data_IF_211323762042
#
_entry.id   IF_211323762042
#
_cell.length_a   1.000
_cell.length_b   1.000
_cell.length_c   1.000
_cell.angle_alpha   90.00
_cell.angle_beta   90.00
_cell.angle_gamma   90.00
#
_symmetry.space_group_name_H-M   'P 1'
#
loop_
_entity.id
_entity.type
_entity.pdbx_description
1 polymer ?
#
# COMPACT_ATOMS: atom_id res chain seq x y z
N UNK A 1 -8.15 -51.36 -53.26
CA UNK A 1 -7.83 -51.59 -51.94
C UNK A 1 -7.85 -50.11 -51.85
N UNK A 2 -7.10 -49.42 -52.81
CA UNK A 2 -6.79 -48.11 -53.15
C UNK A 2 -7.67 -46.90 -52.85
N UNK A 3 -8.70 -47.19 -53.23
CA UNK A 3 -9.77 -46.02 -53.06
C UNK A 3 -10.21 -46.09 -51.26
N UNK A 4 -9.97 -46.69 -50.71
CA UNK A 4 -10.55 -47.11 -49.50
C UNK A 4 -9.33 -46.50 -48.53
N UNK A 5 -7.65 -46.57 -48.98
CA UNK A 5 -6.98 -46.13 -47.97
C UNK A 5 -7.05 -44.49 -48.21
N UNK A 6 -7.33 -43.74 -49.53
CA UNK A 6 -7.19 -43.01 -49.54
C UNK A 6 -8.41 -41.78 -48.81
N UNK A 7 -9.52 -42.58 -48.27
CA UNK A 7 -10.75 -41.12 -47.91
C UNK A 7 -10.44 -41.75 -46.06
N UNK A 8 -9.55 -42.93 -45.84
CA UNK A 8 -9.01 -43.13 -44.33
C UNK A 8 -7.88 -41.87 -43.87
N UNK A 9 -6.86 -41.30 -45.19
CA UNK A 9 -5.90 -40.51 -44.89
C UNK A 9 -6.30 -39.42 -44.92
N UNK A 10 -7.79 -39.12 -45.61
CA UNK A 10 -8.11 -37.70 -45.22
C UNK A 10 -8.71 -37.45 -44.25
N UNK A 11 -9.69 -38.31 -43.45
CA UNK A 11 -10.43 -38.13 -42.30
C UNK A 11 -9.44 -37.82 -41.72
N UNK A 12 -8.34 -38.45 -41.33
CA UNK A 12 -7.46 -38.55 -40.34
C UNK A 12 -6.47 -37.08 -40.23
N UNK A 13 -6.19 -36.65 -41.56
CA UNK A 13 -5.91 -35.35 -41.92
C UNK A 13 -6.83 -34.34 -41.13
N UNK A 14 -8.17 -34.34 -41.30
CA UNK A 14 -9.11 -33.17 -40.84
C UNK A 14 -9.24 -33.29 -39.39
N UNK A 15 -9.20 -34.64 -38.66
CA UNK A 15 -9.04 -34.80 -37.47
C UNK A 15 -7.84 -34.23 -36.97
N UNK A 16 -6.62 -34.21 -37.32
CA UNK A 16 -5.72 -33.63 -36.89
C UNK A 16 -5.49 -31.85 -36.49
N UNK A 17 -6.31 -31.49 -38.54
CA UNK A 17 -6.32 -29.96 -38.22
C UNK A 17 -7.44 -29.22 -37.51
N UNK A 18 -8.38 -30.08 -36.79
CA UNK A 18 -9.56 -29.58 -36.16
C UNK A 18 -8.58 -29.98 -34.83
N UNK A 19 -8.08 -30.59 -34.73
CA UNK A 19 -7.07 -30.44 -32.74
C UNK A 19 -6.09 -29.77 -32.99
N UNK A 20 -5.43 -29.67 -34.51
CA UNK A 20 -4.47 -28.25 -34.11
C UNK A 20 -5.40 -27.17 -34.15
N UNK A 21 -6.70 -26.69 -34.70
CA UNK A 21 -7.11 -25.66 -34.38
C UNK A 21 -7.95 -25.00 -33.08
N UNK A 22 -8.38 -26.16 -32.65
CA UNK A 22 -8.87 -26.68 -31.48
C UNK A 22 -8.06 -26.06 -29.96
N UNK A 23 -6.32 -26.84 -30.13
CA UNK A 23 -5.69 -26.43 -29.61
C UNK A 23 -4.83 -25.30 -29.66
N UNK A 24 -4.65 -24.51 -30.79
CA UNK A 24 -4.20 -22.97 -31.06
C UNK A 24 -5.59 -21.92 -30.22
N UNK A 25 -6.94 -22.34 -30.24
CA UNK A 25 -7.87 -22.10 -29.77
C UNK A 25 -8.01 -21.91 -27.97
N UNK A 26 -7.59 -22.83 -27.40
CA UNK A 26 -7.44 -22.55 -26.04
C UNK A 26 -6.09 -21.80 -25.42
N UNK A 27 -4.92 -21.57 -26.58
CA UNK A 27 -4.04 -21.07 -25.85
C UNK A 27 -4.67 -19.29 -25.74
N UNK A 28 -5.52 -18.42 -26.51
CA UNK A 28 -5.86 -17.39 -26.62
C UNK A 28 -6.79 -16.77 -25.49
N UNK A 29 -6.84 -17.78 -24.38
CA UNK A 29 -6.75 -17.23 -23.01
C UNK A 29 -5.45 -16.47 -22.65
N UNK A 30 -5.71 -14.96 -22.42
CA UNK A 30 -5.00 -14.04 -21.70
C UNK A 30 -5.35 -13.91 -20.94
N UNK A 31 -4.56 -15.16 -19.91
CA UNK A 31 -4.43 -14.83 -18.33
C UNK A 31 -4.26 -13.29 -17.76
N UNK A 32 -5.45 -12.43 -17.70
CA UNK A 32 -5.32 -11.02 -17.61
C UNK A 32 -4.37 -11.55 -15.98
N UNK A 33 -3.42 -11.02 -15.68
CA UNK A 33 -2.67 -10.58 -14.46
C UNK A 33 -3.20 -9.79 -14.04
N UNK A 34 -3.65 -10.04 -13.08
CA UNK A 34 -5.00 -9.16 -11.97
C UNK A 34 -3.47 -8.84 -10.97
N UNK A 35 -3.16 -7.62 -10.72
CA UNK A 35 -2.57 -7.03 -9.87
C UNK A 35 -3.80 -6.12 -8.72
N UNK A 36 -2.90 -6.15 -7.31
CA UNK A 36 -3.69 -5.40 -6.35
C UNK A 36 -2.79 -3.75 -6.28
N UNK A 37 -4.13 -2.74 -6.18
CA UNK A 37 -3.27 -1.16 -6.32
C UNK A 37 -3.67 -1.28 -5.16
N UNK A 38 -2.74 0.00 -4.25
CA UNK A 38 -2.94 0.43 -2.77
C UNK A 38 -3.61 1.66 -3.31
N UNK A 39 -5.23 2.47 -2.69
CA UNK A 39 -5.56 3.61 -3.11
C UNK A 39 -5.70 4.09 -2.06
N UNK A 40 -6.20 5.33 -1.92
CA UNK A 40 -6.14 5.97 -0.20
C UNK A 40 -7.59 6.77 -0.60
N UNK A 41 -8.31 6.26 0.55
CA UNK A 41 -9.80 6.91 0.69
C UNK A 41 -10.16 7.73 2.11
N UNK A 42 -10.56 8.33 2.55
CA UNK A 42 -11.16 8.67 4.05
C UNK A 42 -12.45 8.23 4.77
N UNK A 43 -12.38 8.09 6.09
CA UNK A 43 -13.67 7.90 6.61
C UNK A 43 -14.65 9.11 7.06
N UNK A 44 -15.55 8.82 7.83
CA UNK A 44 -16.10 9.70 7.79
C UNK A 44 -15.54 10.85 9.00
N UNK A 45 -14.44 10.27 9.91
CA UNK A 45 -13.67 11.38 10.86
C UNK A 45 -12.49 11.74 10.08
N UNK A 46 -12.26 11.40 8.69
CA UNK A 46 -11.24 12.08 8.05
C UNK A 46 -9.58 11.37 8.19
N UNK A 47 -10.10 10.06 8.68
CA UNK A 47 -8.82 9.63 8.52
C UNK A 47 -8.47 8.47 7.28
N UNK A 48 -7.53 8.62 6.80
CA UNK A 48 -7.16 8.14 5.72
C UNK A 48 -6.99 6.82 5.72
N UNK A 49 -7.78 6.03 5.07
CA UNK A 49 -7.63 4.54 4.88
C UNK A 49 -7.11 4.41 3.58
N UNK A 50 -5.82 2.99 3.61
CA UNK A 50 -5.31 2.86 2.38
C UNK A 50 -6.30 1.45 2.07
N UNK A 51 -6.79 1.21 0.96
CA UNK A 51 -7.79 0.48 -0.02
C UNK A 51 -6.73 -0.34 -0.74
N UNK A 52 -7.00 -1.66 -0.83
CA UNK A 52 -6.12 -2.59 -1.52
C UNK A 52 -7.59 -2.98 -2.77
N UNK A 53 -7.15 -2.68 -4.30
CA UNK A 53 -7.92 -2.63 -5.50
C UNK A 53 -7.18 -3.69 -6.53
N UNK A 54 -8.21 -4.65 -6.70
CA UNK A 54 -7.65 -5.09 -8.06
C UNK A 54 -8.04 -4.75 -8.92
N UNK A 55 -7.00 -4.51 -9.75
CA UNK A 55 -7.13 -3.96 -11.49
C UNK A 55 -6.42 -5.08 -12.52
N UNK A 56 -6.81 -4.86 -13.84
CA UNK A 56 -6.61 -5.25 -14.62
C UNK A 56 -5.60 -4.67 -15.40
N UNK A 57 -4.75 -5.45 -16.51
CA UNK A 57 -3.69 -5.18 -17.51
C UNK A 57 -2.09 -4.07 -16.40
N UNK A 58 -1.06 -4.04 -16.43
CA UNK A 58 -0.06 -3.07 -16.39
C UNK A 58 -0.49 -2.37 -17.28
N UNK A 59 -0.06 -0.81 -16.77
CA UNK A 59 -0.76 0.57 -17.62
C UNK A 59 0.69 1.19 -17.70
N UNK A 60 1.14 2.00 -18.54
CA UNK A 60 1.65 3.17 -18.68
C UNK A 60 1.84 3.74 -17.61
N UNK A 61 3.23 4.28 -17.00
CA UNK A 61 3.26 4.96 -15.65
C UNK A 61 1.93 6.18 -15.63
N UNK A 62 1.96 7.27 -16.60
CA UNK A 62 1.19 8.58 -16.43
C UNK A 62 -0.29 7.51 -17.10
N UNK A 63 -0.60 7.03 -17.56
CA UNK A 63 -1.97 6.24 -17.30
C UNK A 63 -2.27 5.56 -16.12
N UNK A 64 -1.50 5.04 -15.67
CA UNK A 64 -2.11 4.58 -14.44
C UNK A 64 -2.14 5.50 -12.90
N UNK A 65 -0.82 6.25 -13.18
CA UNK A 65 -1.76 7.85 -12.26
C UNK A 65 -2.84 8.18 -12.19
N UNK A 66 -3.10 8.86 -13.75
CA UNK A 66 -4.25 9.81 -13.91
C UNK A 66 -5.55 8.47 -13.53
N UNK A 67 -5.29 7.10 -14.04
CA UNK A 67 -6.66 6.24 -13.23
C UNK A 67 -6.39 6.27 -11.71
N UNK A 68 -5.20 6.33 -11.11
CA UNK A 68 -5.57 5.97 -9.83
C UNK A 68 -5.77 7.22 -9.05
N UNK A 69 -5.79 8.41 -9.40
CA UNK A 69 -6.53 9.63 -9.42
C UNK A 69 -7.97 9.79 -9.72
N UNK A 70 -8.24 9.06 -10.63
CA UNK A 70 -10.08 9.43 -10.98
C UNK A 70 -10.46 7.84 -9.88
N UNK A 71 -9.84 7.00 -9.82
CA UNK A 71 -10.69 5.94 -9.00
C UNK A 71 -10.74 6.84 -7.29
N UNK A 72 -10.07 7.31 -7.04
CA UNK A 72 -9.71 8.31 -5.62
C UNK A 72 -10.84 9.39 -5.73
N UNK A 73 -10.67 9.62 -6.51
CA UNK A 73 -12.25 10.53 -6.75
C UNK A 73 -13.62 10.17 -6.40
N UNK A 74 -13.89 8.85 -6.51
CA UNK A 74 -15.02 8.12 -7.12
C UNK A 74 -15.58 7.34 -5.65
N UNK A 75 -16.95 7.73 -5.83
CA UNK A 75 -17.31 7.72 -4.95
C UNK A 75 -18.28 6.55 -4.18
N UNK A 76 -17.94 5.33 -5.27
CA UNK A 76 -17.98 4.05 -5.36
C UNK A 76 -17.90 3.40 -4.28
N UNK A 77 -16.77 3.72 -2.90
CA UNK A 77 -16.54 2.97 -1.79
C UNK A 77 -17.23 3.41 -0.53
N UNK A 78 -18.67 4.38 -1.32
CA UNK A 78 -19.14 4.84 0.23
C UNK A 78 -20.37 4.03 0.83
N UNK A 79 -20.42 2.67 0.56
CA UNK A 79 -21.31 1.72 0.65
C UNK A 79 -20.57 0.99 2.13
N UNK A 80 -19.49 1.00 1.77
CA UNK A 80 -18.50 0.65 2.77
C UNK A 80 -17.36 1.21 3.77
N UNK A 81 -18.51 2.37 3.71
CA UNK A 81 -17.93 3.60 4.98
C UNK A 81 -16.58 4.51 4.35
N UNK A 82 -16.14 4.44 3.50
CA UNK A 82 -15.47 5.50 2.58
C UNK A 82 -15.75 6.03 1.69
N UNK A 83 -14.82 7.54 1.51
CA UNK A 83 -15.33 8.41 0.73
C UNK A 83 -13.85 9.27 0.17
N UNK A 84 -14.27 10.10 -1.14
CA UNK A 84 -13.32 10.36 -1.61
C UNK A 84 -12.27 11.17 -0.63
N UNK A 85 -11.10 11.37 -1.35
CA UNK A 85 -9.66 12.59 -0.51
C UNK A 85 -9.84 13.70 -1.13
N UNK A 86 -9.97 13.40 -2.75
CA UNK A 86 -9.73 14.09 -3.59
C UNK A 86 -10.93 14.97 -4.31
N UNK A 87 -11.28 16.25 -4.47
CA UNK A 87 -12.27 16.45 -5.23
C UNK A 87 -12.06 15.72 -6.69
N UNK A 88 -13.34 15.73 -7.14
CA UNK A 88 -13.86 15.28 -8.33
C UNK A 88 -13.17 16.33 -9.47
N UNK A 89 -12.70 17.29 -9.39
CA UNK A 89 -12.63 18.50 -10.83
C UNK A 89 -10.85 18.85 -10.28
N UNK A 90 -10.46 17.92 -9.67
CA UNK A 90 -9.08 17.86 -9.61
C UNK A 90 -8.47 17.29 -11.06
N UNK A 91 -7.66 17.57 -11.57
CA UNK A 91 -7.07 16.78 -12.73
C UNK A 91 -5.75 16.68 -12.72
N UNK A 92 -5.21 16.06 -13.25
CA UNK A 92 -3.36 15.66 -13.48
C UNK A 92 -3.55 16.32 -15.19
N UNK A 93 -2.50 17.41 -15.14
CA UNK A 93 -1.94 17.67 -16.26
C UNK A 93 -1.04 17.45 -16.79
N UNK A 94 0.28 16.92 -16.36
CA UNK A 94 1.64 16.20 -16.83
C UNK A 94 1.98 15.49 -15.88
N UNK A 95 2.72 14.35 -16.51
CA UNK A 95 3.71 13.45 -15.12
C UNK A 95 4.91 13.68 -15.97
N UNK A 96 6.27 13.44 -15.39
CA UNK A 96 7.18 13.31 -15.49
C UNK A 96 8.08 12.09 -14.64
N UNK A 97 8.86 11.87 -14.85
CA UNK A 97 9.49 11.02 -14.24
C UNK A 97 11.36 10.79 -14.49
N UNK A 98 12.19 11.66 -13.59
CA UNK A 98 13.34 11.91 -13.98
C UNK A 98 14.29 11.53 -12.68
N UNK A 99 15.40 10.79 -13.00
CA UNK A 99 16.17 10.89 -12.20
C UNK A 99 15.57 9.87 -10.53
N UNK A 100 14.47 9.42 -10.18
CA UNK A 100 13.83 8.83 -9.26
C UNK A 100 12.83 10.01 -8.80
N UNK A 101 12.68 11.37 -9.10
CA UNK A 101 11.94 12.53 -8.90
C UNK A 101 11.18 12.06 -10.01
N UNK A 102 9.79 11.96 -9.39
CA UNK A 102 7.96 12.02 -10.02
C UNK A 102 7.43 13.73 -10.34
N UNK A 103 7.60 14.41 -10.86
CA UNK A 103 7.07 15.66 -10.84
C UNK A 103 5.54 15.59 -11.58
N UNK A 104 4.78 15.88 -10.85
CA UNK A 104 3.08 15.75 -11.10
C UNK A 104 2.49 17.02 -11.49
N UNK A 105 2.06 17.29 -12.18
CA UNK A 105 1.40 19.01 -12.37
C UNK A 105 -0.18 18.54 -12.02
N UNK A 106 -1.03 19.37 -11.53
CA UNK A 106 -2.34 19.28 -11.11
C UNK A 106 -3.04 20.79 -11.52
N UNK A 107 -4.24 20.56 -11.78
CA UNK A 107 -4.98 21.96 -11.78
C UNK A 107 -4.98 22.79 -10.60
N UNK A 108 -5.22 24.56 -10.72
CA UNK A 108 -5.51 24.85 -9.62
C UNK A 108 -6.81 24.64 -8.75
N UNK A 109 -7.75 23.63 -8.57
CA UNK A 109 -8.52 23.04 -7.71
C UNK A 109 -8.04 22.86 -6.43
N UNK A 110 -6.21 22.18 -6.51
CA UNK A 110 -5.77 22.11 -5.46
C UNK A 110 -5.61 22.44 -4.11
N UNK A 111 -5.49 24.23 -4.53
CA UNK A 111 -5.77 25.54 -3.68
C UNK A 111 -6.96 25.46 -2.80
N UNK A 112 -7.77 24.81 -3.23
CA UNK A 112 -9.29 24.94 -2.94
C UNK A 112 -10.09 24.05 -1.68
N UNK A 113 -8.71 23.21 -1.14
CA UNK A 113 -8.29 22.32 -0.64
C UNK A 113 -8.48 22.71 0.90
N UNK A 114 -9.35 22.26 1.86
CA UNK A 114 -9.64 22.62 3.17
C UNK A 114 -9.20 21.76 3.84
N UNK A 115 -9.04 20.58 3.56
CA UNK A 115 -7.92 19.36 4.43
C UNK A 115 -6.39 19.40 3.53
N UNK A 116 -5.97 20.17 3.36
CA UNK A 116 -4.91 20.08 2.78
C UNK A 116 -3.78 19.11 3.21
N UNK A 117 -3.73 19.35 4.35
CA UNK A 117 -2.52 17.70 4.55
C UNK A 117 -2.87 16.09 4.60
N UNK A 118 -4.45 15.75 4.16
CA UNK A 118 -5.03 14.93 3.98
C UNK A 118 -4.66 14.40 2.30
N UNK A 119 -5.22 15.25 1.41
CA UNK A 119 -4.84 15.35 -0.02
C UNK A 119 -3.07 15.03 -0.08
N UNK A 120 -2.22 15.98 0.62
CA UNK A 120 -1.04 15.91 -0.06
C UNK A 120 -0.26 14.31 0.35
N UNK A 121 -0.50 14.08 2.11
CA UNK A 121 -0.53 12.33 2.20
C UNK A 121 -0.90 11.31 1.26
N UNK A 122 -2.49 11.91 1.37
CA UNK A 122 -2.84 11.09 -0.09
C UNK A 122 -2.33 10.28 -0.85
N UNK A 123 -2.18 12.12 -1.91
CA UNK A 123 -1.66 12.11 -3.43
C UNK A 123 0.38 11.21 -3.15
N UNK A 124 1.04 11.91 -1.95
CA UNK A 124 2.17 11.31 -1.74
C UNK A 124 2.70 9.72 -1.73
N UNK A 125 1.76 9.16 -0.66
CA UNK A 125 1.81 7.91 -0.42
C UNK A 125 1.33 7.21 -1.54
N UNK A 126 0.60 7.54 -2.49
CA UNK A 126 -0.10 6.45 -4.06
C UNK A 126 0.98 7.15 -5.21
N UNK A 127 1.92 8.12 -4.96
CA UNK A 127 2.62 8.76 -6.24
C UNK A 127 3.79 8.15 -5.87
N UNK A 128 4.35 7.78 -4.67
CA UNK A 128 5.72 7.43 -4.45
C UNK A 128 5.85 5.79 -4.03
N UNK A 129 4.11 5.04 -4.18
CA UNK A 129 4.22 3.71 -4.03
C UNK A 129 5.10 2.41 -5.32
N UNK A 130 5.80 3.64 -6.30
CA UNK A 130 5.93 2.83 -7.33
C UNK A 130 7.91 3.05 -6.93
N UNK A 131 8.26 1.60 -7.48
CA UNK A 131 9.86 0.99 -7.50
C UNK A 131 10.72 1.55 -7.78
N UNK A 132 10.34 2.86 -9.08
CA UNK A 132 11.25 3.78 -9.52
C UNK A 132 10.91 5.26 -9.05
N UNK A 133 9.79 5.26 -7.62
CA UNK A 133 9.53 7.14 -7.81
C UNK A 133 10.57 6.99 -6.04
N UNK A 134 11.36 7.55 -5.87
CA UNK A 134 12.01 8.05 -4.31
C UNK A 134 11.22 9.47 -3.90
N UNK A 135 11.01 10.52 -4.99
CA UNK A 135 10.33 11.93 -4.61
C UNK A 135 9.32 12.03 -5.28
N UNK A 136 8.29 12.50 -4.66
CA UNK A 136 7.53 13.49 -5.68
C UNK A 136 7.41 14.92 -5.35
N UNK A 137 7.49 15.60 -6.66
CA UNK A 137 7.07 17.11 -6.89
C UNK A 137 5.76 17.25 -7.19
N UNK A 138 5.27 18.29 -6.60
CA UNK A 138 3.92 18.69 -6.77
C UNK A 138 4.12 19.93 -7.61
N UNK A 139 3.27 20.36 -8.74
CA UNK A 139 3.07 21.28 -9.58
C UNK A 139 1.40 21.89 -9.96
N UNK A 140 0.95 23.36 -9.60
CA UNK A 140 -0.30 23.63 -9.55
C UNK A 140 -0.19 24.37 -11.45
N UNK A 141 -0.75 23.61 -12.25
CA UNK A 141 -0.38 24.96 -13.94
C UNK A 141 0.51 24.74 -14.12
N UNK A 142 1.62 23.93 -14.62
CA UNK A 142 2.76 23.60 -14.42
C UNK A 142 4.05 24.07 -13.74
N UNK A 143 3.66 25.19 -13.09
CA UNK A 143 4.19 26.02 -11.93
C UNK A 143 5.00 25.31 -10.70
N UNK A 144 5.83 25.66 -10.29
CA UNK A 144 6.59 25.74 -8.96
C UNK A 144 5.52 25.87 -7.91
N UNK A 145 5.21 25.03 -6.68
CA UNK A 145 4.50 26.05 -5.74
C UNK A 145 5.43 25.00 -4.11
N UNK A 146 5.75 25.99 -3.33
CA UNK A 146 6.29 25.00 -2.41
C UNK A 146 5.21 24.94 -1.21
N UNK A 147 3.70 25.88 -1.39
CA UNK A 147 2.45 25.12 0.12
C UNK A 147 1.39 25.48 -0.64
N UNK A 148 0.94 24.71 -0.27
CA UNK A 148 -0.91 25.05 -0.17
C UNK A 148 -1.29 25.80 1.04
N UNK A 149 -2.46 26.68 0.60
CA UNK A 149 -2.99 27.97 1.57
C UNK A 149 -3.06 27.24 3.01
N UNK A 150 -3.32 25.65 3.23
CA UNK A 150 -3.83 26.09 4.70
C UNK A 150 -2.41 24.59 4.72
N UNK A 151 -0.92 24.28 4.93
CA UNK A 151 -0.49 23.36 5.00
C UNK A 151 1.23 23.93 4.72
N UNK A 152 1.58 23.25 5.81
CA UNK A 152 3.15 23.86 5.80
C UNK A 152 4.50 22.83 5.18
N UNK A 153 3.75 21.43 4.96
CA UNK A 153 4.04 20.63 3.84
C UNK A 153 4.58 21.13 2.77
N UNK A 154 6.08 21.27 2.47
CA UNK A 154 6.83 21.31 1.46
C UNK A 154 6.45 20.45 -0.23
N UNK A 155 6.03 21.23 -0.80
CA UNK A 155 5.15 20.03 -2.37
C UNK A 155 6.37 20.01 -2.95
N UNK A 156 7.73 20.24 -2.99
CA UNK A 156 9.18 19.85 -4.26
C UNK A 156 10.01 18.70 -3.54
N UNK A 157 9.55 18.13 -2.50
CA UNK A 157 10.65 17.19 -1.88
C UNK A 157 9.37 16.11 -1.07
N UNK A 158 8.58 15.60 -1.61
CA UNK A 158 7.56 14.31 -0.91
C UNK A 158 8.16 13.26 -0.95
N UNK A 159 8.00 12.59 0.14
CA UNK A 159 8.65 10.90 0.13
C UNK A 159 7.23 9.83 0.83
N UNK A 160 7.97 9.27 0.58
CA UNK A 160 6.75 8.00 1.17
C UNK A 160 6.49 7.75 2.66
N UNK A 161 7.96 8.14 3.17
CA UNK A 161 7.65 8.54 4.76
C UNK A 161 7.27 9.36 4.70
N UNK A 162 6.83 10.49 4.58
CA UNK A 162 5.36 11.13 5.23
C UNK A 162 4.23 10.80 5.98
N UNK A 163 4.29 9.32 5.14
CA UNK A 163 3.05 8.69 5.75
C UNK A 163 1.92 9.11 5.57
N UNK A 164 0.99 8.43 6.34
CA UNK A 164 -0.63 8.73 6.54
C UNK A 164 -1.05 9.09 7.79
N UNK A 165 -2.24 9.80 7.96
CA UNK A 165 -2.65 10.53 9.34
C UNK A 165 -1.20 11.30 10.20
N UNK A 166 -0.69 11.90 9.51
CA UNK A 166 -0.10 12.97 10.49
C UNK A 166 -0.60 13.65 11.67
N UNK A 167 -0.08 14.20 12.66
CA UNK A 167 -0.98 15.18 13.51
C UNK A 167 -0.03 16.18 13.31
N UNK A 168 -0.86 17.47 13.21
CA UNK A 168 -0.48 18.35 12.96
C UNK A 168 0.05 19.05 14.93
N UNK A 169 1.10 18.29 15.30
CA UNK A 169 2.18 18.34 16.33
C UNK A 169 3.18 19.51 16.29
N UNK A 170 2.84 20.96 16.69
CA UNK A 170 4.19 21.96 16.17
C UNK A 170 5.29 21.27 17.31
N UNK A 171 5.85 20.62 17.50
CA UNK A 171 7.04 20.37 18.80
C UNK A 171 8.43 19.92 17.96
N UNK A 172 9.50 20.61 18.54
CA UNK A 172 10.93 20.68 18.55
C UNK A 172 11.93 19.41 18.00
N UNK A 173 10.91 18.33 17.90
CA UNK A 173 11.43 16.91 17.96
C UNK A 173 11.93 16.60 16.22
N UNK A 174 11.25 17.22 15.56
CA UNK A 174 11.44 16.87 14.04
C UNK A 174 12.51 16.33 13.45
N UNK A 175 13.96 17.35 14.04
CA UNK A 175 15.14 17.00 13.91
C UNK A 175 15.75 15.33 14.52
N UNK A 176 14.81 14.87 15.08
CA UNK A 176 15.95 13.79 16.29
C UNK A 176 14.92 12.38 15.92
N UNK A 177 13.84 12.32 15.29
CA UNK A 177 12.81 11.02 14.89
C UNK A 177 12.75 10.94 13.62
N UNK A 178 12.22 10.07 13.50
CA UNK A 178 11.90 9.37 11.92
C UNK A 178 10.15 9.14 12.09
N UNK A 179 9.77 9.16 10.49
CA UNK A 179 8.01 8.59 10.82
C UNK A 179 8.57 7.52 10.63
N UNK A 180 6.93 6.80 11.65
CA UNK A 180 7.19 5.45 11.20
C UNK A 180 5.55 5.13 11.46
N UNK A 181 5.07 4.30 10.31
CA UNK A 181 3.37 4.18 10.04
C UNK A 181 2.96 3.11 11.00
N UNK A 182 2.55 3.12 11.77
CA UNK A 182 1.62 2.28 12.77
C UNK A 182 0.57 1.67 12.71
N UNK A 183 0.24 0.26 12.30
CA UNK A 183 -1.79 0.26 11.78
C UNK A 183 -1.90 -0.09 12.90
N UNK A 184 -3.32 -0.16 13.28
CA UNK A 184 -4.55 -0.41 14.46
C UNK A 184 -5.91 -0.76 13.64
N UNK A 185 -6.37 -2.00 14.33
CA UNK A 185 -7.49 -2.50 13.51
C UNK A 185 -8.39 -1.07 14.17
N UNK A 186 -9.20 -0.79 12.67
CA UNK A 186 -10.56 0.09 12.79
C UNK A 186 -11.68 -0.26 12.34
N UNK A 187 -13.15 -0.20 12.97
CA UNK A 187 -14.35 -0.40 12.93
C UNK A 187 -14.82 0.65 11.66
N UNK A 188 -15.13 0.70 10.50
CA UNK A 188 -15.92 1.61 9.80
C UNK A 188 -17.23 0.95 9.17
N UNK A 189 -17.98 1.26 9.18
CA UNK A 189 -19.63 0.40 8.38
C UNK A 189 -19.71 -0.57 8.61
N UNK A 190 -19.66 -1.28 9.94
CA UNK A 190 -19.60 -2.85 10.00
C UNK A 190 -17.99 -3.83 9.21
N UNK A 191 -17.22 -2.70 8.69
CA UNK A 191 -16.05 -3.72 8.06
C UNK A 191 -14.70 -2.96 9.23
N UNK A 192 -13.99 -4.22 9.10
CA UNK A 192 -12.69 -4.00 10.07
C UNK A 192 -11.79 -3.61 9.03
N UNK A 193 -10.95 -2.44 9.49
CA UNK A 193 -9.74 -1.68 8.34
C UNK A 193 -8.32 -1.74 9.15
N UNK A 194 -7.25 -1.69 8.45
CA UNK A 194 -6.20 -1.33 9.27
C UNK A 194 -6.16 -0.17 8.88
N UNK A 195 -5.82 1.11 9.83
CA UNK A 195 -5.84 2.43 9.15
C UNK A 195 -4.53 2.84 9.99
N UNK A 196 -3.56 3.14 9.14
CA UNK A 196 -2.06 3.18 9.77
C UNK A 196 -1.99 5.08 10.52
N UNK A 197 -1.70 5.01 11.28
CA UNK A 197 -0.76 6.29 11.92
C UNK A 197 0.45 6.47 11.87
N UNK A 198 0.90 7.77 11.39
CA UNK A 198 2.16 8.05 10.96
C UNK A 198 2.96 8.80 12.84
N UNK A 199 3.59 7.89 14.05
CA UNK A 199 4.36 8.14 14.85
C UNK A 199 5.60 8.39 14.51
N UNK A 200 6.23 9.97 15.54
CA UNK A 200 7.80 10.10 15.65
C UNK A 200 8.14 9.40 16.20
N UNK A 201 9.41 8.74 15.97
CA UNK A 201 10.05 7.27 16.99
C UNK A 201 11.47 8.75 16.76
N UNK A 202 12.19 8.20 18.44
CA UNK A 202 13.87 9.03 18.47
C UNK A 202 14.24 8.20 17.58
N UNK A 203 15.42 8.59 16.93
CA UNK A 203 16.58 8.18 16.57
C UNK A 203 17.53 8.00 17.31
N UNK A 204 17.45 8.32 18.54
CA UNK A 204 18.47 8.00 19.39
C UNK A 204 17.88 6.89 20.61
N UNK A 205 16.94 6.79 20.60
CA UNK A 205 16.15 5.11 20.70
C UNK A 205 17.10 3.83 20.54
N UNK A 206 17.35 3.19 21.46
CA UNK A 206 17.73 1.77 21.33
C UNK A 206 16.72 1.01 20.15
N UNK A 207 17.02 0.02 19.11
CA UNK A 207 16.48 -0.62 18.41
C UNK A 207 15.08 -1.54 19.49
N UNK A 208 15.40 -1.85 20.28
CA UNK A 208 14.66 -2.14 21.49
C UNK A 208 13.27 -1.43 21.42
N UNK A 209 13.67 -0.42 22.26
CA UNK A 209 12.87 0.70 22.82
C UNK A 209 11.55 1.48 21.91
N UNK A 210 12.62 1.60 20.31
CA UNK A 210 11.61 2.09 19.42
C UNK A 210 10.53 0.87 18.85
N UNK A 211 10.89 -0.41 18.52
CA UNK A 211 10.18 -1.33 18.59
C UNK A 211 9.11 -1.18 19.18
N UNK A 212 9.06 -1.52 20.67
CA UNK A 212 8.64 -1.71 22.16
C UNK A 212 7.60 0.16 21.99
N UNK A 213 7.79 0.64 21.65
CA UNK A 213 6.85 2.00 21.59
C UNK A 213 6.00 1.47 20.44
N UNK A 214 6.90 1.29 18.99
CA UNK A 214 5.58 0.38 18.04
C UNK A 214 4.95 -0.24 18.70
N UNK A 215 4.98 -1.65 19.06
CA UNK A 215 4.19 -2.31 19.61
C UNK A 215 3.45 -1.76 20.24
N UNK A 216 3.50 -1.04 21.69
CA UNK A 216 2.89 -0.40 22.77
C UNK A 216 1.51 -0.02 22.17
N UNK A 217 1.55 0.58 20.69
CA UNK A 217 0.30 1.65 19.95
C UNK A 217 -0.42 0.84 19.48
N UNK A 218 0.58 -0.62 18.95
CA UNK A 218 -0.63 -1.89 18.39
C UNK A 218 -1.40 -2.41 19.83
N UNK A 219 -1.07 -2.67 20.43
CA UNK A 219 -1.68 -3.22 21.88
C UNK A 219 -0.40 -3.40 23.40
N UNK A 220 -0.87 -2.25 23.98
CA UNK A 220 -0.06 -1.84 25.52
C UNK A 220 0.33 -3.19 26.20
N UNK A 221 -0.40 -4.59 25.33
CA UNK A 221 -0.05 -5.90 26.79
C UNK A 221 1.11 -6.45 25.87
N UNK A 222 1.41 -6.02 24.75
CA UNK A 222 2.84 -6.76 23.91
C UNK A 222 4.08 -6.23 24.91
N UNK A 223 4.31 -7.42 25.30
CA UNK A 223 6.19 -7.11 26.00
C UNK A 223 7.36 -7.43 25.34
N UNK A 224 8.07 -6.91 24.73
CA UNK A 224 9.40 -6.84 23.63
C UNK A 224 10.60 -7.96 25.49
N UNK A 225 10.80 -8.75 24.71
CA UNK A 225 11.89 -9.49 25.33
C UNK A 225 13.15 -8.90 24.96
N UNK A 226 13.50 -9.10 23.47
CA UNK A 226 14.60 -9.08 22.81
C UNK A 226 13.93 -8.67 21.15
N UNK A 227 14.86 -7.61 20.34
CA UNK A 227 14.99 -7.50 19.03
C UNK A 227 16.53 -6.84 18.26
N UNK A 228 16.30 -8.14 17.88
CA UNK A 228 17.52 -7.94 16.63
C UNK A 228 17.21 -7.77 15.13
N UNK A 229 18.50 -7.08 14.48
CA UNK A 229 18.09 -6.80 12.96
C UNK A 229 19.45 -7.18 12.40
N UNK A 230 18.84 -8.11 11.31
CA UNK A 230 20.19 -9.07 10.49
C UNK A 230 19.61 -9.20 9.15
N UNK A 231 20.23 -8.91 7.89
CA UNK A 231 20.06 -8.93 6.91
C UNK A 231 18.37 -8.08 6.31
N UNK A 232 18.33 -7.34 6.77
CA UNK A 232 16.86 -6.35 6.90
C UNK A 232 16.14 -7.62 7.32
N UNK A 233 15.81 -8.30 8.17
CA UNK A 233 14.71 -9.24 8.85
C UNK A 233 14.96 -8.72 9.91
N UNK A 234 13.77 -8.21 10.59
CA UNK A 234 13.63 -7.91 12.15
C UNK A 234 13.15 -8.90 13.22
N UNK A 235 13.98 -9.87 13.92
CA UNK A 235 13.77 -10.77 14.75
C UNK A 235 12.96 -10.59 15.89
N UNK A 236 11.87 -10.57 16.75
CA UNK A 236 11.40 -10.14 18.22
C UNK A 236 11.32 -11.29 18.55
N UNK A 237 11.82 -10.86 20.25
CA UNK A 237 10.92 -12.75 20.80
C UNK A 237 9.93 -11.52 21.78
N UNK A 238 8.95 -12.24 22.44
CA UNK A 238 8.09 -11.40 22.81
C UNK A 238 7.34 -12.34 24.06
N UNK A 239 7.08 -11.91 24.49
CA UNK A 239 6.25 -12.77 25.43
C UNK A 239 4.99 -14.12 25.53
N UNK A 240 4.92 -15.24 26.23
CA UNK A 240 3.74 -16.08 25.66
C UNK A 240 2.52 -15.74 26.12
N UNK A 241 1.85 -14.72 26.48
CA UNK A 241 0.81 -14.27 27.28
C UNK A 241 0.08 -13.54 25.61
N UNK A 242 0.72 -13.60 24.23
CA UNK A 242 0.12 -13.57 23.12
C UNK A 242 -0.12 -14.74 22.55
N UNK A 243 -0.06 -15.83 23.45
CA UNK A 243 -0.37 -17.44 22.12
C UNK A 243 -1.84 -17.57 22.92
N UNK A 244 -2.27 -17.87 21.95
CA UNK A 244 -3.45 -18.55 21.77
C UNK A 244 -3.49 -19.97 21.60
N UNK A 245 -4.67 -20.75 22.79
CA UNK A 245 -4.75 -22.34 22.61
C UNK A 245 -4.05 -23.18 21.78
N UNK A 246 -4.21 -22.97 20.42
CA UNK A 246 -3.88 -23.82 19.80
C UNK A 246 -1.72 -23.40 18.94
N UNK A 247 -1.26 -22.36 19.88
CA UNK A 247 0.46 -22.11 20.02
C UNK A 247 0.53 -21.49 19.18
N UNK A 248 -0.14 -20.09 18.64
CA UNK A 248 0.18 -19.26 17.40
C UNK A 248 -0.29 -17.55 17.85
N UNK A 249 0.28 -17.12 17.70
CA UNK A 249 -0.59 -15.83 17.67
C UNK A 249 -2.10 -15.42 16.97
N UNK A 250 -2.63 -14.47 17.20
CA UNK A 250 -3.55 -13.88 16.68
C UNK A 250 -2.97 -13.19 14.87
N UNK A 251 -3.88 -13.70 13.83
CA UNK A 251 -3.91 -13.16 12.60
C UNK A 251 -3.56 -11.96 12.15
N UNK A 252 -4.47 -11.28 13.30
CA UNK A 252 -4.58 -9.80 12.83
C UNK A 252 -3.66 -9.25 13.40
N UNK A 253 -3.24 -9.58 14.63
CA UNK A 253 -2.09 -9.20 15.69
C UNK A 253 -1.20 -9.45 14.89
N UNK A 254 -0.94 -10.25 14.30
CA UNK A 254 0.84 -10.52 13.44
C UNK A 254 0.53 -10.05 12.55
N UNK A 255 -0.45 -9.62 11.34
CA UNK A 255 -0.43 -8.78 10.42
C UNK A 255 0.34 -7.52 10.80
N UNK A 256 -0.67 -6.64 11.82
CA UNK A 256 -0.80 -5.01 12.53
C UNK A 256 0.97 -5.13 12.82
N UNK A 257 1.46 -6.13 13.41
CA UNK A 257 2.73 -6.13 13.91
C UNK A 257 3.89 -5.87 12.89
N UNK A 258 3.89 -6.75 11.96
CA UNK A 258 4.42 -7.00 10.58
C UNK A 258 4.59 -5.00 9.87
N UNK A 259 3.02 -5.27 9.34
CA UNK A 259 3.11 -3.66 8.40
C UNK A 259 3.84 -2.88 9.29
N UNK A 260 3.43 -2.62 10.64
CA UNK A 260 3.89 -1.55 11.34
C UNK A 260 5.77 -1.37 11.24
N UNK A 261 6.06 -2.36 11.88
CA UNK A 261 7.90 -2.90 11.82
C UNK A 261 8.43 -2.75 10.50
N UNK A 262 7.59 -2.94 9.16
CA UNK A 262 8.64 -2.59 7.98
C UNK A 262 8.29 -1.80 7.75
N UNK A 263 7.40 -0.32 8.85
CA UNK A 263 8.03 1.07 8.26
C UNK A 263 9.54 1.54 8.88
N UNK A 264 9.53 0.57 9.84
CA UNK A 264 11.19 1.31 9.92
C UNK A 264 12.37 0.88 9.10
N UNK A 265 13.56 1.91 9.46
CA UNK A 265 14.33 1.85 8.13
C UNK A 265 15.16 0.60 8.01
N UNK A 266 15.27 0.36 6.80
CA UNK A 266 15.96 -1.15 6.63
C UNK A 266 15.42 -2.44 6.92
N UNK A 267 13.82 -2.54 7.27
CA UNK A 267 13.49 -3.48 7.91
C UNK A 267 12.33 -3.94 6.46
N UNK A 268 12.78 -5.25 6.18
CA UNK A 268 11.93 -5.53 5.10
C UNK A 268 10.94 -6.82 5.39
N UNK A 269 11.39 -7.52 5.87
CA UNK A 269 10.74 -8.97 7.03
C UNK A 269 10.69 -8.90 8.10
N UNK A 270 9.79 -9.77 8.89
CA UNK A 270 9.77 -9.51 10.57
C UNK A 270 9.83 -10.96 11.24
N UNK A 271 9.94 -11.59 11.82
CA UNK A 271 10.02 -12.88 12.88
C UNK A 271 9.54 -12.37 13.97
N UNK A 272 8.27 -13.96 14.31
CA UNK A 272 7.70 -13.46 15.48
C UNK A 272 8.47 -14.50 16.35
N UNK A 273 9.24 -14.25 17.62
CA UNK A 273 9.29 -15.57 18.14
C UNK A 273 9.16 -15.38 19.29
N UNK A 274 8.08 -16.80 20.11
CA UNK A 274 7.83 -16.91 21.20
C UNK A 274 8.27 -18.21 21.47
N UNK A 275 9.12 -18.34 22.77
CA UNK A 275 9.85 -18.83 23.64
C UNK A 275 10.93 -19.44 22.33
N UNK A 276 11.53 -18.87 21.61
CA UNK A 276 12.73 -18.89 20.76
C UNK A 276 12.04 -19.89 19.40
N UNK A 277 10.66 -20.14 19.41
CA UNK A 277 10.33 -20.45 18.34
C UNK A 277 9.07 -19.78 17.41
N UNK A 278 9.42 -19.48 16.01
CA UNK A 278 8.66 -18.84 15.16
C UNK A 278 7.45 -19.28 15.21
N UNK A 279 6.67 -17.91 15.57
CA UNK A 279 5.12 -18.10 15.35
C UNK A 279 4.22 -18.18 14.66
N UNK A 280 4.85 -17.59 13.00
CA UNK A 280 4.24 -16.66 11.92
C UNK A 280 3.44 -17.76 11.14
N UNK A 281 2.23 -16.77 10.96
CA UNK A 281 0.80 -17.25 9.65
C UNK A 281 2.12 -17.69 8.55
N UNK A 282 2.25 -16.01 7.96
CA UNK A 282 2.88 -16.35 6.87
C UNK A 282 3.91 -15.38 6.49
N UNK A 283 4.15 -15.25 5.15
CA UNK A 283 5.25 -14.29 5.06
C UNK A 283 4.73 -12.75 4.93
N UNK A 284 5.68 -11.88 5.13
CA UNK A 284 5.20 -10.77 4.71
C UNK A 284 4.83 -10.05 3.24
N UNK A 285 5.33 -10.28 2.60
CA UNK A 285 5.06 -10.77 0.91
C UNK A 285 3.97 -10.68 0.80
N UNK A 286 2.77 -11.46 1.89
CA UNK A 286 1.63 -12.34 1.72
C UNK A 286 0.27 -11.69 2.12
N UNK A 287 0.84 -10.49 3.03
CA UNK A 287 -0.20 -10.12 3.80
C UNK A 287 -0.69 -8.42 2.61
N UNK A 288 -2.08 -9.19 2.08
CA UNK A 288 -2.67 -8.00 1.80
C UNK A 288 -3.87 -7.10 2.51
N UNK A 289 -4.16 -6.10 3.11
CA UNK A 289 -4.97 -5.75 3.97
C UNK A 289 -5.91 -4.68 3.02
N UNK A 290 -7.04 -4.21 3.66
CA UNK A 290 -8.30 -3.72 3.33
C UNK A 290 -8.40 -3.74 1.56
N UNK A 291 -8.48 -5.21 1.55
CA UNK A 291 -9.04 -5.55 0.03
C UNK A 291 -10.38 -5.46 -0.04
N UNK A 292 -10.84 -4.69 -1.17
CA UNK A 292 -12.48 -4.69 -1.54
C UNK A 292 -12.38 -5.10 -3.21
N UNK A 293 -13.32 -5.52 -3.21
CA UNK A 293 -13.70 -6.75 -4.28
C UNK A 293 -14.63 -5.75 -5.22
N UNK A 294 -14.53 -5.03 -5.96
CA UNK A 294 -15.14 -3.83 -7.03
C UNK A 294 -15.88 -4.94 -8.20
#
# INVERSE_FOLDING_TARGET
>A
MKKKIIIVSVSIICLAIGSFIYLQMDDSKQVSETYLQTLIYQDANHDLVPVSLNVHNQMELETDIRNKIDLMQSSQLQAYGLYPVIDSQLEVQSVELQDHMLTVSFNDCLYSNQDALNIIEALTYVLTDYDDVNQLKIQIDGKDVTYLPNSTVPLNHLTHDLGLNNFEEASTFLHQSVPVMVYQEKTIADYLYYVPTTLRISESDSLEEQVQTILSHINSKIHLLNASLDNQVLTLELDSNLLLDNERIDKTLEELIILSLTSLDNVKDVDILINGESVRNQETSQIHYNYIKI
#
